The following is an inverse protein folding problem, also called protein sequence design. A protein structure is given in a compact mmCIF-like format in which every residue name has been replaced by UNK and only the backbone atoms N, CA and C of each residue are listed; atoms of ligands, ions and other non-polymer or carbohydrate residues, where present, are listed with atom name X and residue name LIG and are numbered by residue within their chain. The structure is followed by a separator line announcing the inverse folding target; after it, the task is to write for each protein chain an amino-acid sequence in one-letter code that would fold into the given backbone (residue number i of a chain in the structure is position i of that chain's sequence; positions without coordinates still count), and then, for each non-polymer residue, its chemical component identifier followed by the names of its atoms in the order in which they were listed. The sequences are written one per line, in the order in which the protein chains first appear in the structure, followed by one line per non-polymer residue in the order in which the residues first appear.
data_IF_188346739929
#
_entry.id   IF_188346739929
#
_cell.length_a   1.000
_cell.length_b   1.000
_cell.length_c   1.000
_cell.angle_alpha   90.00
_cell.angle_beta   90.00
_cell.angle_gamma   90.00
#
_symmetry.space_group_name_H-M   'P 1'
#
loop_
_entity.id
_entity.type
_entity.pdbx_description
1 polymer ?
#
# COMPACT_ATOMS: atom_id res chain seq x y z
N UNK A 1 23.82 35.23 -11.09
CA UNK A 1 22.69 35.17 -11.43
C UNK A 1 22.34 34.16 -10.36
N UNK A 2 21.03 33.77 -9.93
CA UNK A 2 20.83 32.56 -8.93
C UNK A 2 19.78 31.76 -9.83
N UNK A 3 20.51 30.25 -10.12
CA UNK A 3 19.62 29.40 -10.84
C UNK A 3 18.45 29.38 -9.97
N UNK A 4 16.89 29.99 -10.56
CA UNK A 4 16.01 29.14 -10.21
C UNK A 4 15.66 27.96 -10.32
N UNK A 5 15.83 27.08 -9.18
CA UNK A 5 15.62 25.69 -9.43
C UNK A 5 14.23 25.88 -8.74
N UNK A 6 13.92 25.34 -10.02
CA UNK A 6 12.20 25.25 -10.29
C UNK A 6 11.51 23.84 -9.47
N UNK A 7 10.97 23.93 -8.12
CA UNK A 7 11.10 23.08 -7.37
C UNK A 7 10.28 22.06 -7.97
N UNK A 8 11.04 20.68 -8.01
CA UNK A 8 10.60 19.54 -8.89
C UNK A 8 8.91 19.26 -8.23
N UNK A 9 8.21 19.42 -9.39
CA UNK A 9 6.16 18.86 -8.76
C UNK A 9 6.48 17.99 -7.55
N UNK A 10 5.83 17.49 -6.43
CA UNK A 10 5.87 16.87 -5.18
C UNK A 10 5.10 15.56 -6.08
N UNK A 11 5.59 14.59 -5.86
CA UNK A 11 5.65 13.45 -6.04
C UNK A 11 3.72 12.72 -5.84
N UNK A 12 2.98 12.76 -6.66
CA UNK A 12 1.84 12.55 -6.90
C UNK A 12 1.79 10.74 -5.81
N UNK A 13 0.70 11.06 -4.76
CA UNK A 13 0.68 10.04 -4.23
C UNK A 13 -0.40 8.89 -4.86
N UNK A 14 0.04 7.59 -5.01
CA UNK A 14 -0.04 6.63 -5.49
C UNK A 14 0.01 4.89 -4.26
N UNK A 15 -0.86 4.27 -4.90
CA UNK A 15 -1.01 3.26 -4.48
C UNK A 15 -1.20 1.99 -5.27
N UNK A 16 -0.20 0.80 -5.42
CA UNK A 16 -0.36 -0.24 -6.51
C UNK A 16 -0.29 -1.65 -5.89
N UNK A 17 -0.83 -2.46 -5.63
CA UNK A 17 -1.27 -3.46 -5.15
C UNK A 17 -0.50 -5.06 -6.67
N UNK A 18 0.59 -4.88 -6.27
CA UNK A 18 1.38 -6.07 -7.31
C UNK A 18 1.16 -7.40 -6.92
N UNK A 19 1.02 -7.66 -5.55
CA UNK A 19 0.68 -9.19 -5.03
C UNK A 19 -0.42 -8.59 -4.18
N UNK A 20 -1.19 -9.82 -3.58
CA UNK A 20 -1.76 -11.04 -4.67
C UNK A 20 -2.69 -10.08 -5.73
N UNK A 21 -2.53 -10.77 -6.86
CA UNK A 21 -3.76 -10.04 -7.86
C UNK A 21 -5.17 -10.30 -7.48
N UNK A 22 -5.55 -9.45 -8.13
CA UNK A 22 -7.23 -9.47 -7.44
C UNK A 22 -8.07 -10.69 -7.63
N UNK A 23 -8.91 -11.22 -6.77
CA UNK A 23 -9.70 -12.69 -7.05
C UNK A 23 -8.69 -13.60 -7.10
N UNK A 24 -7.62 -14.03 -6.05
CA UNK A 24 -6.85 -15.47 -6.00
C UNK A 24 -7.28 -15.99 -5.31
N UNK A 25 -8.44 -17.47 -5.35
CA UNK A 25 -8.50 -18.08 -4.47
C UNK A 25 -7.01 -18.07 -3.63
N UNK A 26 -7.05 -18.53 -2.36
CA UNK A 26 -5.94 -18.72 -1.35
C UNK A 26 -6.02 -20.05 -0.35
N UNK A 27 -5.96 -20.88 -1.00
CA UNK A 27 -5.60 -22.03 -0.11
C UNK A 27 -4.88 -22.13 1.38
N UNK A 28 -4.23 -20.84 1.62
CA UNK A 28 -3.30 -20.42 2.47
C UNK A 28 -4.39 -19.87 3.80
N UNK A 29 -3.93 -20.17 5.27
CA UNK A 29 -4.60 -18.96 5.94
C UNK A 29 -3.80 -17.76 6.24
N UNK A 30 -3.17 -17.13 5.13
CA UNK A 30 -2.48 -15.95 5.08
C UNK A 30 -1.86 -15.48 3.89
N UNK A 31 -2.02 -14.70 3.58
CA UNK A 31 -1.61 -13.65 2.26
C UNK A 31 -0.48 -12.52 2.14
N UNK A 32 0.40 -13.03 1.47
CA UNK A 32 1.52 -11.54 1.34
C UNK A 32 1.00 -11.04 0.47
N UNK A 33 0.54 -9.15 1.36
CA UNK A 33 0.25 -8.62 0.02
C UNK A 33 1.32 -7.35 -0.10
N UNK A 34 1.84 -7.74 -1.35
CA UNK A 34 2.88 -6.72 -1.72
C UNK A 34 2.26 -5.96 -3.23
N UNK A 35 3.33 -4.53 -2.50
CA UNK A 35 2.55 -3.21 -3.11
C UNK A 35 4.17 -2.22 -3.69
N UNK A 36 3.69 -1.25 -4.34
CA UNK A 36 4.43 0.36 -4.51
C UNK A 36 3.53 1.38 -3.89
N UNK A 37 3.96 2.15 -3.34
CA UNK A 37 3.58 3.46 -3.16
C UNK A 37 4.69 4.58 -2.80
N UNK A 38 4.45 5.95 -2.46
CA UNK A 38 5.38 6.66 -2.28
C UNK A 38 6.29 6.30 -0.60
N UNK A 39 7.76 6.52 -1.18
CA UNK A 39 8.84 5.82 -0.30
C UNK A 39 8.52 6.94 1.64
N UNK A 40 8.41 7.94 0.99
CA UNK A 40 7.98 9.05 2.34
C UNK A 40 6.16 9.09 2.50
N UNK A 41 5.79 8.06 2.33
CA UNK A 41 4.49 7.65 2.87
C UNK A 41 3.90 6.71 3.92
N UNK A 42 2.92 6.99 5.00
CA UNK A 42 2.43 6.54 5.97
C UNK A 42 1.63 5.32 5.55
N UNK A 43 2.04 4.44 5.06
CA UNK A 43 0.88 3.09 5.09
C UNK A 43 0.51 2.55 6.50
N UNK A 44 -0.84 1.73 6.22
CA UNK A 44 -1.51 1.31 7.30
C UNK A 44 -2.49 0.23 6.65
N UNK A 45 -1.61 -1.10 7.02
CA UNK A 45 -3.11 -2.46 6.22
C UNK A 45 -3.73 -2.87 7.77
N UNK A 46 -4.76 -3.09 7.46
CA UNK A 46 -6.05 -3.86 8.38
C UNK A 46 -5.55 -2.89 9.83
N UNK A 47 -5.31 -1.29 10.06
CA UNK A 47 -4.89 -0.12 10.86
C UNK A 47 -3.84 -0.59 11.34
N UNK A 48 -3.05 -1.58 11.05
CA UNK A 48 -1.40 -1.48 11.26
C UNK A 48 -0.48 -0.89 11.02
N UNK A 49 0.47 0.09 11.05
CA UNK A 49 1.09 0.76 10.33
C UNK A 49 2.35 -0.51 9.60
N UNK A 50 2.95 -0.18 8.50
CA UNK A 50 3.79 -1.08 7.93
C UNK A 50 4.89 0.14 7.14
N UNK A 51 5.87 -0.42 7.27
CA UNK A 51 7.14 0.13 6.89
C UNK A 51 6.98 -0.25 5.38
N UNK A 52 7.84 1.34 4.51
CA UNK A 52 7.49 0.98 3.39
C UNK A 52 9.11 1.18 2.78
N UNK A 53 9.74 0.18 1.69
CA UNK A 53 11.09 0.38 1.68
C UNK A 53 11.11 1.79 1.24
N UNK A 54 12.93 1.96 0.98
CA UNK A 54 13.30 3.07 -0.11
C UNK A 54 12.80 3.70 -1.18
N UNK A 55 12.57 2.16 -1.62
CA UNK A 55 12.24 1.94 -3.31
C UNK A 55 10.74 2.18 -3.40
N UNK A 56 10.04 2.23 -2.46
CA UNK A 56 8.18 2.66 -2.10
C UNK A 56 7.90 1.32 -2.27
N UNK A 57 8.37 0.42 -2.11
CA UNK A 57 7.97 -1.11 -2.01
C UNK A 57 7.66 -1.33 -0.56
N UNK A 58 6.61 -2.06 -0.53
CA UNK A 58 6.06 -2.47 0.71
C UNK A 58 5.44 -4.47 0.76
N UNK A 59 5.76 -5.13 1.82
CA UNK A 59 5.24 -6.26 1.77
C UNK A 59 4.78 -6.48 3.26
N UNK A 60 3.19 -7.14 3.63
CA UNK A 60 2.75 -7.50 4.79
C UNK A 60 2.35 -8.78 4.59
N UNK A 61 2.34 -10.06 5.64
CA UNK A 61 1.84 -10.98 5.78
C UNK A 61 0.45 -10.89 6.24
N UNK A 62 -0.69 -11.24 5.59
CA UNK A 62 -1.70 -11.03 6.31
C UNK A 62 -2.75 -12.01 6.48
N UNK A 63 -2.71 -12.63 8.19
CA UNK A 63 -3.69 -13.71 8.27
C UNK A 63 -4.93 -13.57 7.60
N UNK A 64 -5.37 -14.65 6.75
CA UNK A 64 -6.31 -15.32 6.74
C UNK A 64 -7.47 -16.16 6.97
N UNK A 65 -8.62 -15.56 7.39
CA UNK A 65 -9.91 -16.36 8.06
C UNK A 65 -10.29 -17.36 7.57
N UNK A 66 -11.16 -18.27 7.14
CA UNK A 66 -11.98 -18.71 7.08
C UNK A 66 -13.57 -18.11 6.42
N UNK A 67 -13.43 -17.74 5.23
CA UNK A 67 -14.57 -16.99 4.76
C UNK A 67 -14.12 -15.47 3.75
N UNK A 68 -14.65 -14.52 4.08
CA UNK A 68 -14.40 -13.59 3.25
C UNK A 68 -13.66 -12.30 3.70
N UNK A 69 -12.59 -12.41 3.53
CA UNK A 69 -11.55 -11.45 4.27
C UNK A 69 -11.47 -10.19 3.60
N UNK A 70 -11.93 -8.81 4.32
CA UNK A 70 -11.32 -7.54 3.61
C UNK A 70 -10.55 -6.82 4.38
N UNK A 71 -9.79 -6.31 3.64
CA UNK A 71 -8.16 -5.93 4.08
C UNK A 71 -8.36 -4.66 3.68
N UNK A 72 -7.86 -3.68 4.80
CA UNK A 72 -8.06 -2.22 4.72
C UNK A 72 -6.86 -1.84 4.18
N UNK A 73 -6.30 -1.32 3.16
CA UNK A 73 -5.26 -0.24 2.69
C UNK A 73 -5.42 1.16 3.04
N UNK A 74 -4.86 1.88 3.92
CA UNK A 74 -4.55 3.15 3.62
C UNK A 74 -3.44 3.90 3.92
N UNK A 75 -2.80 4.59 2.99
CA UNK A 75 -2.07 5.68 2.79
C UNK A 75 -2.17 6.73 2.42
N UNK A 76 -1.26 7.41 3.55
CA UNK A 76 -1.25 8.91 3.67
C UNK A 76 -0.08 9.59 3.22
N UNK A 77 0.33 10.64 2.11
CA UNK A 77 1.49 11.60 1.63
C UNK A 77 1.70 12.57 2.31
N UNK A 78 3.14 13.13 2.24
CA UNK A 78 3.43 14.13 3.40
C UNK A 78 2.97 15.42 3.09
N UNK A 79 2.01 15.66 1.90
CA UNK A 79 0.53 16.69 1.59
C UNK A 79 -0.31 16.84 2.04
N UNK A 80 -0.77 15.43 3.19
CA UNK A 80 -2.10 15.67 3.50
C UNK A 80 -3.11 14.70 2.75
N UNK A 81 -2.25 14.06 1.39
CA UNK A 81 -3.25 13.19 0.45
C UNK A 81 -3.55 11.82 1.15
N UNK A 82 -4.87 11.47 0.71
CA UNK A 82 -4.62 9.97 1.60
C UNK A 82 -5.57 8.91 0.34
N UNK A 83 -5.18 7.92 0.03
CA UNK A 83 -5.77 6.93 -0.78
C UNK A 83 -6.19 5.80 0.36
N UNK A 84 -7.68 5.44 -0.30
CA UNK A 84 -8.00 4.00 0.60
C UNK A 84 -8.38 2.93 -0.29
N UNK A 85 -7.82 2.14 0.41
CA UNK A 85 -8.21 0.31 -0.99
C UNK A 85 -8.73 -0.24 0.09
N UNK A 86 -9.25 -0.95 -0.36
CA UNK A 86 -10.83 -2.26 -0.03
C UNK A 86 -10.41 -3.86 -0.57
N UNK A 87 -9.11 -4.30 -0.77
CA UNK A 87 -9.04 -5.34 -1.87
C UNK A 87 -9.71 -6.58 -1.37
N UNK A 88 -11.01 -7.29 -1.75
CA UNK A 88 -11.43 -8.33 -0.88
C UNK A 88 -10.27 -9.94 -1.74
N UNK A 89 -10.74 -10.69 -0.24
CA UNK A 89 -9.66 -11.74 -0.68
C UNK A 89 -10.58 -13.11 -0.09
N UNK A 90 -11.05 -13.42 -0.93
CA UNK A 90 -11.33 -15.17 -0.98
C UNK A 90 -10.68 -16.52 -0.33
N UNK A 91 -11.12 -17.02 0.54
CA UNK A 91 -10.32 -18.03 1.02
C UNK A 91 -11.36 -19.56 1.22
#
# INVERSE_FOLDING_TARGET
MIPTVTPAPLPELFLEITDPKNNIAVSSNSILVSGATLPTAILEINSVRTTVDVRGEFVKNIPLNPGQNVVELKVEGENGNKIRDFPDYKV
#
